data_IF_426956315044
#
_entry.id   IF_426956315044
#
_cell.length_a   1.000
_cell.length_b   1.000
_cell.length_c   1.000
_cell.angle_alpha   90.00
_cell.angle_beta   90.00
_cell.angle_gamma   90.00
#
_symmetry.space_group_name_H-M   'P 1'
#
loop_
_entity.id
_entity.type
_entity.pdbx_description
1 polymer ?
#
# COMPACT_ATOMS: atom_id res chain seq x y z
N UNK A 1 -2.10 19.25 12.10
CA UNK A 1 -0.98 18.03 11.48
C UNK A 1 0.17 18.82 10.63
N UNK A 2 -0.43 19.48 9.45
CA UNK A 2 0.63 19.47 8.11
C UNK A 2 1.13 20.93 8.82
N UNK A 3 0.32 21.65 9.55
CA UNK A 3 1.49 23.18 9.87
C UNK A 3 2.04 22.68 11.10
N UNK A 4 2.93 21.86 11.77
CA UNK A 4 3.49 20.88 12.72
C UNK A 4 4.79 20.08 12.41
N UNK A 5 4.40 19.85 10.66
CA UNK A 5 5.61 19.33 9.86
C UNK A 5 5.34 17.44 9.91
N UNK A 6 3.80 17.15 10.56
CA UNK A 6 3.68 15.57 10.70
C UNK A 6 3.08 16.07 8.98
N UNK A 7 3.03 14.37 8.32
CA UNK A 7 2.71 13.05 7.53
C UNK A 7 1.34 13.17 8.34
N UNK A 8 0.70 12.80 7.03
CA UNK A 8 -0.90 12.68 7.20
C UNK A 8 -1.22 10.65 6.25
N UNK A 9 -1.91 9.82 6.89
CA UNK A 9 -1.71 9.08 5.95
C UNK A 9 -3.49 8.40 6.24
N UNK A 10 -4.35 8.23 5.47
CA UNK A 10 -5.50 7.91 5.34
C UNK A 10 -4.96 6.03 5.58
N UNK A 11 -5.37 5.50 6.69
CA UNK A 11 -5.43 3.69 6.77
C UNK A 11 -6.43 2.70 6.30
N UNK A 12 -6.64 1.59 5.89
CA UNK A 12 -7.61 0.33 5.48
C UNK A 12 -8.23 1.37 4.22
N UNK A 13 -7.54 1.99 3.52
CA UNK A 13 -7.99 2.55 2.27
C UNK A 13 -8.44 1.08 1.14
N UNK A 14 -9.90 0.87 1.16
CA UNK A 14 -10.52 -0.02 -0.04
C UNK A 14 -11.12 -0.92 1.30
N UNK A 15 -11.37 -0.66 1.98
CA UNK A 15 -12.11 -2.04 3.18
C UNK A 15 -13.63 -1.16 3.07
N UNK A 16 -13.77 -0.09 2.99
CA UNK A 16 -15.18 0.50 3.49
C UNK A 16 -15.41 1.98 2.07
N UNK A 17 -16.54 2.56 2.23
CA UNK A 17 -17.16 3.05 1.47
C UNK A 17 -16.57 4.18 1.45
N UNK A 18 -16.19 5.24 2.14
CA UNK A 18 -15.94 5.88 2.45
C UNK A 18 -14.38 6.84 1.79
N UNK A 19 -13.60 5.95 1.06
CA UNK A 19 -12.13 6.74 0.44
C UNK A 19 -12.19 7.49 -0.51
N UNK A 20 -12.97 7.47 -1.56
CA UNK A 20 -12.80 8.31 -2.77
C UNK A 20 -13.48 9.91 -2.17
N UNK A 21 -14.76 9.50 -1.34
CA UNK A 21 -15.16 11.18 -0.81
C UNK A 21 -14.08 11.77 -0.08
N UNK A 22 -13.65 11.28 0.94
CA UNK A 22 -12.60 12.10 1.50
C UNK A 22 -11.51 12.07 1.44
N UNK A 23 -11.17 11.60 -0.39
CA UNK A 23 -9.68 11.86 -1.10
C UNK A 23 -10.12 13.75 -2.54
N UNK A 24 -11.98 13.65 -2.01
CA UNK A 24 -12.14 14.57 -2.91
C UNK A 24 -12.39 15.79 -2.09
N UNK A 25 -12.28 15.76 -0.83
CA UNK A 25 -12.05 17.09 -0.28
C UNK A 25 -11.31 16.95 0.77
N UNK A 26 -9.96 15.61 0.65
CA UNK A 26 -8.62 16.15 1.26
C UNK A 26 -7.89 14.99 0.88
N UNK A 27 -6.40 15.10 0.56
CA UNK A 27 -5.41 14.68 0.16
C UNK A 27 -4.62 14.26 0.69
N UNK A 28 -4.20 13.53 1.43
CA UNK A 28 -3.50 12.82 2.37
C UNK A 28 -1.87 13.41 2.08
N UNK A 29 -0.94 12.99 2.74
CA UNK A 29 0.53 12.58 2.28
C UNK A 29 0.53 10.86 1.54
N UNK A 30 -0.45 10.18 2.33
CA UNK A 30 -0.24 8.53 1.83
C UNK A 30 -1.25 8.28 2.07
N UNK A 31 -1.54 7.14 1.49
CA UNK A 31 -2.81 5.80 1.50
C UNK A 31 -2.07 4.76 1.97
N UNK A 32 -2.88 3.95 2.96
CA UNK A 32 -2.27 2.27 2.73
C UNK A 32 -3.73 1.86 2.56
N UNK A 33 -3.12 0.88 1.15
CA UNK A 33 -4.10 0.09 0.84
C UNK A 33 -4.15 -1.47 1.43
N UNK A 34 -5.62 -1.49 1.73
CA UNK A 34 -6.37 -2.55 2.77
C UNK A 34 -5.30 -4.04 1.95
N UNK A 35 -5.61 -5.06 3.16
CA UNK A 35 -4.70 -6.15 2.30
C UNK A 35 -6.18 -6.76 1.48
N UNK A 36 -7.43 -6.48 2.01
CA UNK A 36 -8.53 -7.78 1.39
C UNK A 36 -8.37 -7.28 -0.58
N UNK A 37 -7.43 -5.88 -0.81
CA UNK A 37 -7.68 -5.40 -2.36
C UNK A 37 -5.63 -6.74 -2.62
N UNK A 38 -4.78 -6.54 -2.12
CA UNK A 38 -3.23 -6.67 -2.46
C UNK A 38 -3.49 -8.37 -2.22
N UNK A 39 -4.59 -9.44 -1.10
CA UNK A 39 -4.67 -10.80 -1.42
C UNK A 39 -4.97 -11.34 -2.50
N UNK A 40 -3.87 -12.43 -2.95
CA UNK A 40 -3.76 -13.03 -4.22
C UNK A 40 -3.64 -11.91 -5.51
N UNK A 41 -3.69 -10.50 -5.57
CA UNK A 41 -4.07 -9.46 -6.36
C UNK A 41 -2.97 -10.00 -7.85
N UNK A 42 -1.92 -10.77 -7.64
CA UNK A 42 -1.03 -11.43 -8.56
C UNK A 42 -2.39 -12.15 -9.59
N UNK A 43 -4.08 -12.91 -9.17
CA UNK A 43 -4.17 -13.96 -9.83
C UNK A 43 -5.91 -13.09 -9.97
N UNK A 44 -5.82 -12.20 -9.61
CA UNK A 44 -7.51 -11.73 -9.32
C UNK A 44 -7.68 -10.68 -10.48
N UNK A 45 -8.03 -10.98 -11.37
CA UNK A 45 -8.02 -9.27 -12.73
C UNK A 45 -8.77 -8.44 -12.10
N UNK A 46 -10.14 -8.60 -11.29
CA UNK A 46 -10.67 -7.18 -10.60
C UNK A 46 -9.70 -6.70 -9.63
N UNK A 47 -8.67 -7.60 -8.99
CA UNK A 47 -8.14 -6.25 -8.00
C UNK A 47 -7.06 -5.82 -8.60
N UNK A 48 -6.43 -6.65 -9.48
CA UNK A 48 -5.33 -5.31 -10.63
C UNK A 48 -6.14 -4.80 -11.18
N UNK A 49 -7.06 -4.03 -11.70
CA UNK A 49 -7.67 -3.47 -12.11
C UNK A 49 -8.04 -2.18 -10.94
N UNK A 50 -8.72 -2.64 -9.87
CA UNK A 50 -9.09 -1.81 -8.67
C UNK A 50 -7.24 -1.05 -8.24
N UNK A 51 -6.44 -1.79 -8.38
CA UNK A 51 -5.20 -1.69 -7.82
C UNK A 51 -4.59 -0.15 -8.42
N UNK A 52 -4.51 -0.73 -10.09
CA UNK A 52 -3.47 0.03 -11.28
C UNK A 52 -4.48 1.16 -11.11
N UNK A 53 -6.15 1.48 -10.91
CA UNK A 53 -6.85 2.93 -11.22
C UNK A 53 -6.30 3.46 -9.84
N UNK A 54 -6.50 2.81 -8.58
CA UNK A 54 -6.24 3.82 -7.55
C UNK A 54 -4.28 4.41 -7.43
N UNK A 55 -3.59 3.44 -8.00
CA UNK A 55 -1.81 4.37 -8.21
C UNK A 55 -2.44 5.11 -9.13
N UNK A 56 -2.52 5.29 -10.50
CA UNK A 56 -2.88 6.15 -11.44
C UNK A 56 -3.68 7.40 -10.59
N UNK A 57 -4.61 7.24 -10.02
CA UNK A 57 -5.41 8.35 -9.00
C UNK A 57 -4.14 9.50 -7.92
N UNK A 58 -3.92 7.99 -7.56
CA UNK A 58 -2.79 8.47 -6.18
C UNK A 58 -1.65 9.54 -6.73
N UNK A 59 -1.24 9.31 -7.84
CA UNK A 59 0.15 9.67 -8.73
C UNK A 59 -0.47 11.34 -9.02
N UNK A 60 -1.59 11.17 -9.47
CA UNK A 60 -2.24 12.21 -9.93
C UNK A 60 -2.21 13.10 -9.35
N UNK A 61 -3.02 12.49 -7.88
CA UNK A 61 -2.78 13.66 -6.98
C UNK A 61 -2.28 13.88 -5.81
N UNK A 62 -0.55 13.37 -6.49
CA UNK A 62 0.74 13.73 -5.69
C UNK A 62 0.54 12.98 -4.30
N UNK A 63 -0.19 11.81 -3.87
CA UNK A 63 -0.59 10.76 -3.29
C UNK A 63 0.29 9.77 -3.03
N UNK A 64 1.30 9.43 -2.11
CA UNK A 64 2.00 8.35 -2.22
C UNK A 64 1.25 7.14 -2.19
N UNK A 65 1.33 5.82 -2.13
CA UNK A 65 0.35 4.66 -1.83
C UNK A 65 1.29 3.08 -1.27
N UNK A 66 1.25 3.28 0.19
CA UNK A 66 1.78 2.29 0.82
C UNK A 66 0.77 0.85 0.61
N UNK A 67 1.15 -0.97 0.16
CA UNK A 67 0.56 -1.60 0.33
C UNK A 67 0.93 -2.69 1.57
N UNK A 68 -0.34 -3.09 2.01
CA UNK A 68 -0.31 -3.91 3.17
C UNK A 68 -0.83 -5.68 3.23
N UNK A 69 -0.04 -6.09 3.78
CA UNK A 69 -0.68 -7.69 4.21
C UNK A 69 -0.24 -8.23 3.29
N UNK A 70 1.15 -7.84 2.89
CA UNK A 70 1.74 -8.67 1.28
C UNK A 70 2.44 -10.11 2.21
N UNK A 71 2.52 -10.84 1.95
CA UNK A 71 2.79 -12.66 2.13
C UNK A 71 3.30 -13.17 1.40
N UNK A 72 2.89 -13.02 0.22
CA UNK A 72 3.53 -13.58 -1.15
C UNK A 72 4.58 -12.60 -2.30
N UNK A 73 5.47 -13.25 -2.82
CA UNK A 73 6.81 -12.50 -3.38
C UNK A 73 5.83 -12.25 -4.77
N UNK A 74 5.03 -12.76 -5.39
CA UNK A 74 4.65 -12.80 -6.39
C UNK A 74 3.20 -11.20 -6.39
N UNK A 75 2.44 -11.10 -5.18
CA UNK A 75 2.16 -10.14 -4.87
C UNK A 75 3.00 -8.94 -4.66
N UNK A 76 3.79 -8.84 -3.75
CA UNK A 76 4.85 -8.29 -4.54
C UNK A 76 5.25 -7.35 -5.60
N UNK A 77 5.64 -8.48 -6.58
CA UNK A 77 6.41 -8.05 -7.44
C UNK A 77 5.61 -7.41 -8.78
N UNK A 78 3.72 -7.98 -8.82
CA UNK A 78 2.59 -7.14 -9.27
C UNK A 78 2.74 -5.87 -8.63
N UNK A 79 2.23 -5.64 -7.35
CA UNK A 79 2.34 -4.28 -7.08
C UNK A 79 3.89 -3.72 -7.58
N UNK A 80 4.71 -3.66 -7.26
CA UNK A 80 6.32 -3.06 -7.91
C UNK A 80 6.16 -2.64 -9.45
N UNK A 81 5.51 -3.62 -10.24
CA UNK A 81 5.20 -3.54 -11.28
C UNK A 81 4.54 -2.67 -11.86
N UNK A 82 3.12 -2.27 -10.66
CA UNK A 82 2.37 -1.18 -10.50
C UNK A 82 2.98 0.03 -10.37
N UNK A 83 4.18 0.21 -9.82
CA UNK A 83 4.85 1.41 -9.21
C UNK A 83 4.73 1.49 -7.74
N UNK A 84 3.91 0.68 -7.24
CA UNK A 84 4.05 0.65 -5.47
C UNK A 84 5.44 -0.03 -5.42
N UNK A 85 5.95 1.09 -4.30
CA UNK A 85 7.22 0.73 -3.51
C UNK A 85 7.54 0.79 -2.06
N UNK A 86 6.62 1.27 -1.71
CA UNK A 86 6.41 1.15 -0.10
C UNK A 86 5.42 0.19 0.14
N UNK A 87 5.83 -0.52 0.81
CA UNK A 87 4.90 -2.13 1.27
C UNK A 87 5.91 -2.77 2.62
N UNK A 88 4.30 -3.63 3.36
CA UNK A 88 4.02 -3.49 4.52
C UNK A 88 3.40 -4.85 4.68
N UNK A 89 4.27 -6.26 5.14
CA UNK A 89 3.39 -7.93 5.17
C UNK A 89 4.71 -8.44 5.80
N UNK A 90 3.84 -9.88 6.30
CA UNK A 90 4.95 -10.66 6.73
C UNK A 90 5.67 -11.64 5.54
N UNK A 91 6.12 -10.62 4.70
CA UNK A 91 6.56 -11.40 3.71
C UNK A 91 8.18 -10.65 3.90
N UNK A 92 8.06 -9.36 4.37
CA UNK A 92 9.14 -8.55 4.73
C UNK A 92 9.85 -9.03 6.45
N UNK A 93 8.60 -8.55 7.30
CA UNK A 93 9.08 -9.35 8.33
C UNK A 93 7.67 -9.03 9.43
N UNK A 94 7.88 -9.95 10.38
CA UNK A 94 6.44 -9.91 11.47
C UNK A 94 6.96 -8.90 12.22
N UNK A 95 5.79 -8.69 13.40
CA UNK A 95 5.79 -7.70 14.40
C UNK A 95 6.62 -8.00 15.39
N UNK A 96 7.62 -7.18 15.82
CA UNK A 96 8.24 -7.50 17.01
C UNK A 96 8.42 -7.43 18.10
N UNK A 97 8.09 -7.93 19.28
CA UNK A 97 7.88 -7.43 20.22
C UNK A 97 8.93 -6.94 21.20
N UNK A 98 9.06 -5.24 20.92
CA UNK A 98 9.85 -4.52 21.59
C UNK A 98 11.05 -4.10 20.85
N UNK A 99 10.99 -4.46 19.59
CA UNK A 99 12.25 -4.57 18.98
C UNK A 99 11.77 -4.17 17.61
N UNK A 100 12.75 -3.31 16.48
CA UNK A 100 12.87 -3.69 15.17
C UNK A 100 13.06 -4.64 14.57
N UNK A 101 11.63 -4.98 13.52
CA UNK A 101 12.27 -6.03 13.25
C UNK A 101 12.57 -6.40 12.04
N UNK A 102 13.95 -6.97 11.68
CA UNK A 102 14.85 -7.04 10.63
C UNK A 102 14.18 -7.61 9.61
N UNK A 103 14.19 -7.24 8.04
CA UNK A 103 13.73 -7.17 7.07
C UNK A 103 14.59 -8.48 6.01
N UNK A 104 13.97 -9.52 5.63
CA UNK A 104 15.12 -10.47 5.12
C UNK A 104 15.84 -9.76 3.52
N UNK A 105 16.62 -10.11 3.18
CA UNK A 105 17.15 -9.34 2.04
C UNK A 105 16.47 -10.22 0.83
N UNK A 106 16.11 -11.14 0.72
CA UNK A 106 15.68 -12.42 -0.22
C UNK A 106 13.72 -11.75 -0.13
N UNK A 107 13.40 -10.74 0.55
CA UNK A 107 12.00 -10.54 0.56
C UNK A 107 11.76 -8.85 -0.16
N UNK A 108 13.28 -8.50 -0.67
CA UNK A 108 13.34 -7.37 -1.38
C UNK A 108 13.12 -7.93 -2.97
N UNK A 109 12.58 -6.80 -3.35
CA UNK A 109 12.83 -7.03 -4.99
C UNK A 109 14.05 -6.58 -5.49
N UNK A 110 15.40 -7.08 -6.10
CA UNK A 110 16.33 -6.46 -6.22
C UNK A 110 16.69 -6.10 -8.50
N UNK A 111 16.69 -4.86 -8.30
CA UNK A 111 16.19 -4.23 -9.72
C UNK A 111 16.85 -5.01 -10.56
#
# INVERSE_FOLDING_TARGET
YREFGFMTAIDDFGAGYSGLTLLADFQPDLIKLDMHLIRDVHRNRVRQAIVRSVVTMCSDLGIKVIAEGIEQTEERDFLADCGIFLMQGYLFAKPAFKALAQVAPEALKTS
#
